data_IF_324782195622
#
_entry.id   IF_324782195622
#
_cell.length_a   1.000
_cell.length_b   1.000
_cell.length_c   1.000
_cell.angle_alpha   90.00
_cell.angle_beta   90.00
_cell.angle_gamma   90.00
#
_symmetry.space_group_name_H-M   'P 1'
#
loop_
_entity.id
_entity.type
_entity.pdbx_description
1 polymer ?
#
# COMPACT_ATOMS: atom_id res chain seq x y z
N UNK A 1 9.42 -6.73 -26.49
CA UNK A 1 8.75 -5.40 -26.93
C UNK A 1 7.24 -5.78 -26.59
N UNK A 2 6.19 -6.36 -25.49
CA UNK A 2 5.45 -5.31 -25.55
C UNK A 2 5.41 -5.58 -23.99
N UNK A 3 5.77 -4.16 -23.03
CA UNK A 3 5.20 -3.93 -21.70
C UNK A 3 3.92 -4.96 -21.80
N UNK A 4 3.34 -5.79 -21.05
CA UNK A 4 2.44 -6.40 -20.97
C UNK A 4 1.42 -5.28 -20.33
N UNK A 5 0.03 -5.04 -21.27
CA UNK A 5 -0.78 -3.25 -20.99
C UNK A 5 -1.11 -3.34 -19.26
N UNK A 6 -1.25 -4.86 -18.84
CA UNK A 6 -1.61 -4.46 -17.29
C UNK A 6 -0.95 -3.76 -16.29
N UNK A 7 0.56 -3.41 -16.79
CA UNK A 7 1.16 -3.53 -15.76
C UNK A 7 1.53 -1.62 -16.09
N UNK A 8 0.69 -1.12 -17.10
CA UNK A 8 1.05 0.08 -17.29
C UNK A 8 0.27 0.91 -16.30
N UNK A 9 1.29 1.93 -15.39
CA UNK A 9 0.49 2.95 -14.68
C UNK A 9 -0.35 4.00 -14.96
N UNK A 10 -1.50 3.73 -15.34
CA UNK A 10 -2.62 4.97 -16.26
C UNK A 10 -3.34 5.10 -15.36
N UNK A 11 -3.68 4.51 -14.08
CA UNK A 11 -4.96 5.05 -13.06
C UNK A 11 -4.89 6.28 -12.07
N UNK A 12 -5.15 7.13 -12.22
CA UNK A 12 -4.99 8.15 -11.08
C UNK A 12 -5.06 8.29 -9.76
N UNK A 13 -4.75 8.22 -8.79
CA UNK A 13 -5.32 8.57 -7.07
C UNK A 13 -5.28 9.97 -6.95
N UNK A 14 -6.15 10.74 -6.26
CA UNK A 14 -5.65 11.92 -5.47
C UNK A 14 -6.33 12.20 -3.79
N UNK A 15 -5.07 12.37 -3.60
CA UNK A 15 -4.81 12.26 -2.44
C UNK A 15 -5.10 13.44 -1.35
N UNK A 16 -5.71 13.87 -0.43
CA UNK A 16 -5.80 15.06 0.19
C UNK A 16 -4.99 14.83 1.41
N UNK A 17 -4.25 15.72 1.95
CA UNK A 17 -3.41 15.36 2.97
C UNK A 17 -3.43 16.98 3.52
N UNK A 18 -2.92 16.98 5.52
CA UNK A 18 -2.88 18.09 5.87
C UNK A 18 -1.56 18.27 5.72
N UNK A 19 -0.84 19.58 6.22
CA UNK A 19 0.73 20.16 6.12
C UNK A 19 1.54 19.27 7.20
N UNK A 20 1.09 18.51 7.76
CA UNK A 20 1.81 17.86 8.39
C UNK A 20 2.19 16.39 7.99
N UNK A 21 1.23 16.14 7.58
CA UNK A 21 1.36 14.66 6.64
C UNK A 21 1.87 14.81 5.05
N UNK A 22 1.37 15.88 5.06
CA UNK A 22 2.23 16.07 3.39
C UNK A 22 3.65 15.88 3.49
N UNK A 23 4.08 17.26 4.81
CA UNK A 23 5.83 17.16 5.15
C UNK A 23 6.50 16.06 5.85
N UNK A 24 5.66 14.93 6.50
CA UNK A 24 5.86 13.54 6.68
C UNK A 24 6.31 12.97 5.48
N UNK A 25 5.40 13.23 4.77
CA UNK A 25 5.25 11.99 3.12
C UNK A 25 6.58 12.85 2.68
N UNK A 26 7.16 13.67 2.18
CA UNK A 26 7.77 14.42 1.93
C UNK A 26 9.10 13.90 2.16
N UNK A 27 9.69 14.22 3.75
CA UNK A 27 10.58 14.17 4.19
C UNK A 27 11.16 12.24 4.44
N UNK A 28 10.02 11.60 4.67
CA UNK A 28 9.91 10.37 4.11
C UNK A 28 10.58 9.69 3.33
N UNK A 29 10.15 10.29 1.44
CA UNK A 29 10.24 9.87 0.44
C UNK A 29 11.88 10.37 0.21
N UNK A 30 12.32 11.84 0.26
CA UNK A 30 13.58 12.07 0.30
C UNK A 30 14.47 11.50 1.60
N UNK A 31 13.94 10.59 2.45
CA UNK A 31 14.95 9.86 3.51
C UNK A 31 15.53 9.04 2.21
N UNK A 32 14.65 8.48 1.79
CA UNK A 32 14.22 6.63 0.61
C UNK A 32 15.02 7.26 -0.57
N UNK A 33 15.22 8.47 -1.09
CA UNK A 33 15.67 8.88 -2.25
C UNK A 33 14.92 8.59 -3.65
N UNK A 34 13.59 9.25 -2.95
CA UNK A 34 12.16 8.15 -4.10
C UNK A 34 11.77 9.89 -3.92
N UNK A 35 11.16 9.64 -5.44
CA UNK A 35 9.79 10.56 -5.43
C UNK A 35 8.77 10.35 -4.22
N UNK A 36 8.21 11.12 -3.92
CA UNK A 36 6.80 11.05 -2.90
C UNK A 36 5.56 9.98 -3.23
N UNK A 37 5.48 10.23 -4.69
CA UNK A 37 4.47 9.70 -5.28
C UNK A 37 4.58 7.85 -5.66
N UNK A 38 5.88 7.91 -5.70
CA UNK A 38 6.56 6.82 -5.87
C UNK A 38 6.34 6.13 -4.12
N UNK A 39 7.25 6.42 -3.24
CA UNK A 39 7.23 6.27 -1.70
C UNK A 39 5.72 5.98 -1.51
N UNK A 40 4.23 6.73 -1.59
CA UNK A 40 3.34 6.78 -1.58
C UNK A 40 2.53 5.66 -1.41
N UNK A 41 2.99 5.42 -3.22
CA UNK A 41 2.62 4.08 -3.71
C UNK A 41 2.81 2.87 -2.91
N UNK A 42 4.35 2.62 -2.80
CA UNK A 42 4.78 1.11 -1.92
C UNK A 42 4.50 1.28 -0.95
N UNK A 43 4.02 2.26 0.06
CA UNK A 43 3.90 2.31 1.20
C UNK A 43 2.16 1.61 1.40
N UNK A 44 1.13 1.92 0.47
CA UNK A 44 0.32 1.42 0.02
C UNK A 44 -0.29 0.22 -0.55
N UNK A 45 1.06 -0.03 -1.41
CA UNK A 45 0.60 -1.40 -1.57
C UNK A 45 1.74 -2.68 -0.54
N UNK A 46 1.92 -2.12 0.27
CA UNK A 46 2.59 -2.97 1.79
C UNK A 46 1.75 -2.52 2.75
N UNK A 47 1.22 -1.83 2.78
CA UNK A 47 -0.22 -1.72 3.86
C UNK A 47 -1.04 -2.69 3.45
N UNK A 48 -1.20 -2.90 1.97
CA UNK A 48 -2.68 -3.73 1.76
C UNK A 48 -1.84 -5.11 1.61
N UNK A 49 -0.94 -5.47 1.78
CA UNK A 49 -0.35 -6.69 1.56
C UNK A 49 -0.02 -7.36 3.27
N UNK A 50 -0.47 -6.70 3.58
CA UNK A 50 0.12 -6.95 5.28
C UNK A 50 -1.37 -7.10 6.03
N UNK A 51 -2.68 -6.23 5.70
CA UNK A 51 -3.81 -5.95 6.25
C UNK A 51 -4.45 -7.80 5.13
N UNK A 52 -4.31 -8.10 3.76
CA UNK A 52 -4.57 -8.94 3.05
C UNK A 52 -4.25 -10.37 3.97
N UNK A 53 -3.03 -9.94 4.54
CA UNK A 53 -2.24 -11.25 5.38
C UNK A 53 -3.03 -11.98 6.78
N UNK A 54 -3.25 -10.33 7.82
CA UNK A 54 -4.12 -10.79 8.97
C UNK A 54 -5.47 -11.14 8.84
N UNK A 55 -6.62 -10.44 7.41
CA UNK A 55 -7.75 -11.36 6.99
C UNK A 55 -7.79 -12.31 7.08
N UNK A 56 -6.72 -12.79 6.35
CA UNK A 56 -6.39 -14.60 5.76
C UNK A 56 -6.21 -15.28 7.26
N UNK A 57 -5.22 -15.16 8.47
CA UNK A 57 -5.09 -15.57 9.70
C UNK A 57 -6.29 -15.69 10.55
N UNK A 58 -7.21 -14.41 10.60
CA UNK A 58 -8.29 -14.09 11.68
C UNK A 58 -9.78 -15.14 10.75
N UNK A 59 -9.78 -15.22 9.83
CA UNK A 59 -10.60 -16.29 9.35
C UNK A 59 -10.10 -17.71 9.90
N UNK A 60 -9.08 -18.16 9.26
CA UNK A 60 -8.12 -19.52 9.74
C UNK A 60 -8.18 -19.75 11.61
N UNK A 61 -8.39 -18.78 11.95
CA UNK A 61 -8.23 -19.25 13.48
C UNK A 61 -10.18 -19.14 14.13
N UNK A 62 -10.78 -18.40 13.44
CA UNK A 62 -12.21 -18.62 13.49
C UNK A 62 -13.06 -19.54 12.56
N UNK A 63 -12.29 -20.44 11.31
CA UNK A 63 -12.91 -21.80 11.18
C UNK A 63 -12.38 -22.74 12.09
N UNK A 64 -11.21 -22.58 12.77
CA UNK A 64 -10.85 -23.71 13.86
C UNK A 64 -11.53 -23.77 14.95
N UNK A 65 -12.16 -22.31 15.74
CA UNK A 65 -12.94 -22.33 16.22
C UNK A 65 -15.00 -22.81 16.57
N UNK A 66 -15.01 -22.85 14.77
CA UNK A 66 -16.29 -23.65 14.75
C UNK A 66 -16.23 -24.60 14.46
N UNK A 67 -15.19 -25.64 14.37
CA UNK A 67 -14.66 -26.13 14.48
C UNK A 67 -14.20 -27.73 15.28
N UNK A 68 -15.01 -27.29 16.50
CA UNK A 68 -14.10 -27.41 17.85
C UNK A 68 -15.34 -27.56 18.34
#
# INVERSE_FOLDING_TARGET
MYADPAHIRKNRVNLSLNDAEDRLAEAMAEFNGMQKSVFLRELVLEGLSRFHSSKSAAAATEMRATNS
#
